data_IF_642853767852
#
_entry.id   IF_642853767852
#
_cell.length_a   1.000
_cell.length_b   1.000
_cell.length_c   1.000
_cell.angle_alpha   90.00
_cell.angle_beta   90.00
_cell.angle_gamma   90.00
#
_symmetry.space_group_name_H-M   'P 1'
#
loop_
_entity.id
_entity.type
_entity.pdbx_description
1 polymer ?
#
# COMPACT_ATOMS: atom_id res chain seq x y z
N UNK A 1 25.28 -4.97 -6.50
CA UNK A 1 24.15 -4.14 -7.03
C UNK A 1 23.45 -3.85 -5.44
N UNK A 2 23.48 -3.03 -4.79
CA UNK A 2 22.55 -2.67 -3.42
C UNK A 2 21.19 -2.50 -3.42
N UNK A 3 20.81 -3.37 -3.06
CA UNK A 3 19.26 -2.99 -3.58
C UNK A 3 18.21 -2.11 -2.34
N UNK A 4 19.05 -1.31 -1.70
CA UNK A 4 18.55 -0.63 -0.81
C UNK A 4 18.77 0.78 -1.65
N UNK A 5 18.80 1.06 -2.94
CA UNK A 5 18.83 2.18 -3.80
C UNK A 5 17.23 1.86 -4.67
N UNK A 6 17.04 1.29 -4.76
CA UNK A 6 15.74 1.03 -5.73
C UNK A 6 14.44 1.77 -5.46
N UNK A 7 14.80 2.10 -4.49
CA UNK A 7 13.36 3.08 -4.21
C UNK A 7 13.76 4.61 -4.27
N UNK A 8 14.58 5.22 -4.76
CA UNK A 8 15.13 6.22 -5.38
C UNK A 8 14.95 6.54 -6.79
N UNK A 9 14.32 5.71 -7.76
CA UNK A 9 14.16 6.12 -8.91
C UNK A 9 12.83 5.67 -9.33
N UNK A 10 11.69 5.57 -8.29
CA UNK A 10 10.58 5.67 -8.91
C UNK A 10 9.43 6.66 -8.83
N UNK A 11 9.85 7.90 -9.95
CA UNK A 11 8.93 8.99 -9.25
C UNK A 11 9.15 10.20 -11.03
N UNK A 12 8.92 9.26 -12.45
CA UNK A 12 9.18 9.81 -13.50
C UNK A 12 8.12 9.24 -14.40
N UNK A 13 6.55 9.43 -13.90
CA UNK A 13 5.85 9.48 -15.00
C UNK A 13 4.56 9.77 -14.70
N UNK A 14 4.23 11.39 -14.91
CA UNK A 14 2.77 11.80 -14.89
C UNK A 14 3.11 13.30 -14.62
N UNK A 15 3.17 13.89 -15.78
CA UNK A 15 3.16 15.50 -16.03
C UNK A 15 3.11 15.51 -17.70
N UNK A 16 2.50 15.81 -18.85
CA UNK A 16 2.38 16.29 -20.01
C UNK A 16 0.63 16.32 -20.32
N UNK A 17 -0.06 16.71 -19.69
CA UNK A 17 -1.43 17.82 -20.11
C UNK A 17 -1.18 18.17 -21.52
N UNK A 18 -1.91 18.31 -22.51
CA UNK A 18 -2.34 18.95 -23.57
C UNK A 18 -2.13 20.14 -23.53
N UNK A 19 -1.95 21.72 -24.22
CA UNK A 19 -2.60 22.46 -24.79
C UNK A 19 -2.30 22.34 -26.43
N UNK A 20 -3.83 22.37 -27.03
CA UNK A 20 -3.44 22.30 -28.88
C UNK A 20 -2.87 23.91 -29.25
N UNK A 21 -2.54 23.83 -30.13
CA UNK A 21 -2.36 25.16 -30.72
C UNK A 21 -1.67 24.60 -32.37
N UNK A 22 -2.46 25.11 -33.37
CA UNK A 22 -2.26 25.42 -34.69
C UNK A 22 -1.14 25.45 -34.71
N UNK A 23 -0.97 24.49 -36.43
CA UNK A 23 -0.45 24.52 -37.38
C UNK A 23 0.45 25.11 -37.65
N UNK A 24 1.63 26.03 -37.82
CA UNK A 24 2.11 26.51 -38.23
C UNK A 24 3.89 25.96 -39.14
N UNK A 25 3.80 26.03 -40.77
CA UNK A 25 4.77 25.31 -41.14
C UNK A 25 5.76 26.40 -41.54
N UNK A 26 6.86 25.98 -41.21
CA UNK A 26 8.05 27.02 -41.63
C UNK A 26 9.09 26.29 -42.08
N UNK A 27 10.21 26.65 -42.78
CA UNK A 27 11.33 25.91 -43.31
C UNK A 27 12.36 25.37 -42.76
N UNK A 28 13.51 24.24 -43.43
CA UNK A 28 14.09 24.04 -42.78
C UNK A 28 15.52 25.29 -43.05
N UNK A 29 16.17 24.77 -41.90
CA UNK A 29 17.48 25.86 -42.29
C UNK A 29 18.11 25.54 -41.03
N UNK A 30 19.93 25.33 -41.65
CA UNK A 30 20.91 25.47 -40.53
C UNK A 30 20.93 24.91 -39.34
N UNK A 31 21.91 23.53 -39.22
CA UNK A 31 22.68 23.20 -38.23
C UNK A 31 23.54 24.59 -36.98
N UNK A 32 23.21 24.96 -36.02
CA UNK A 32 24.13 25.78 -35.72
C UNK A 32 24.56 24.39 -34.26
N UNK A 33 25.90 24.67 -34.44
CA UNK A 33 26.77 23.81 -33.03
C UNK A 33 26.74 24.58 -31.93
N UNK A 34 25.86 24.62 -30.88
CA UNK A 34 25.69 25.06 -29.78
C UNK A 34 26.91 24.24 -28.54
N UNK A 35 27.31 24.98 -27.84
CA UNK A 35 28.72 24.23 -26.91
C UNK A 35 27.47 22.94 -25.92
N UNK A 36 28.24 22.37 -25.88
CA UNK A 36 27.72 21.80 -24.62
C UNK A 36 27.58 22.07 -23.66
N UNK A 37 26.54 22.31 -23.43
CA UNK A 37 26.10 22.73 -21.30
C UNK A 37 26.39 21.85 -20.66
N UNK A 38 27.37 22.03 -19.87
CA UNK A 38 27.67 20.71 -18.77
C UNK A 38 26.41 20.39 -18.28
N UNK A 39 25.93 19.26 -17.80
CA UNK A 39 25.02 19.12 -17.67
C UNK A 39 24.63 19.23 -16.18
N UNK A 40 23.99 20.16 -15.80
CA UNK A 40 23.78 21.10 -14.16
C UNK A 40 23.34 19.52 -13.09
N UNK A 41 24.18 18.72 -11.83
CA UNK A 41 23.91 18.06 -10.97
C UNK A 41 22.30 17.87 -11.14
N UNK A 42 21.89 17.17 -10.82
CA UNK A 42 20.51 16.67 -10.37
C UNK A 42 20.54 17.04 -9.54
N UNK A 43 19.75 18.12 -8.76
CA UNK A 43 20.02 18.06 -6.87
C UNK A 43 19.13 16.73 -6.82
N UNK A 44 19.81 15.91 -5.37
CA UNK A 44 19.49 15.24 -5.08
C UNK A 44 17.97 15.06 -4.42
N UNK A 45 16.43 14.07 -4.60
CA UNK A 45 15.49 14.18 -3.74
C UNK A 45 15.51 14.58 -2.81
N UNK A 46 15.03 15.23 -2.12
CA UNK A 46 15.17 15.73 -0.50
C UNK A 46 14.82 14.09 0.03
N UNK A 47 15.95 14.22 1.15
CA UNK A 47 15.81 13.37 2.03
C UNK A 47 14.43 12.95 2.52
N UNK A 48 13.95 11.47 2.21
CA UNK A 48 12.65 10.92 3.53
C UNK A 48 12.95 11.22 4.56
N UNK A 49 12.20 12.01 5.18
CA UNK A 49 12.49 13.18 6.83
C UNK A 49 10.68 13.48 6.70
N UNK A 50 10.44 12.30 7.45
CA UNK A 50 8.66 12.69 8.17
C UNK A 50 8.70 13.25 9.49
N UNK A 51 8.06 14.20 9.52
CA UNK A 51 7.80 14.87 10.46
C UNK A 51 6.55 15.54 11.06
N UNK A 52 6.15 14.88 12.17
CA UNK A 52 4.81 15.52 12.94
C UNK A 52 4.71 17.57 12.59
N UNK A 53 5.24 17.65 12.14
CA UNK A 53 6.04 19.35 12.68
C UNK A 53 5.32 20.02 11.65
N UNK A 54 5.06 19.35 10.52
CA UNK A 54 4.53 19.59 9.14
C UNK A 54 2.93 20.15 8.86
N UNK A 55 2.56 19.74 10.82
CA UNK A 55 0.49 19.54 10.60
C UNK A 55 0.12 18.67 10.15
N UNK A 56 -1.60 18.77 9.76
CA UNK A 56 -2.14 17.63 9.22
C UNK A 56 -2.35 18.34 7.67
N UNK A 57 -2.21 17.53 7.03
CA UNK A 57 -2.76 17.18 5.23
C UNK A 57 -3.93 16.76 5.15
N UNK A 58 -4.92 17.95 4.67
CA UNK A 58 -6.12 16.86 3.79
C UNK A 58 -5.62 16.73 2.21
N UNK A 59 -6.67 15.54 2.20
CA UNK A 59 -6.55 15.02 1.00
C UNK A 59 -7.93 14.66 0.64
N UNK A 60 -8.58 14.34 -0.79
CA UNK A 60 -9.78 14.17 -1.05
C UNK A 60 -9.69 12.87 -2.03
N UNK A 61 -9.97 11.63 -2.21
CA UNK A 61 -9.81 10.29 -3.17
C UNK A 61 -11.24 10.22 -3.70
N UNK A 62 -11.20 10.39 -4.99
CA UNK A 62 -12.12 9.70 -6.08
C UNK A 62 -11.71 8.63 -6.21
N UNK A 63 -12.47 7.38 -6.29
CA UNK A 63 -12.13 6.42 -6.89
C UNK A 63 -13.84 5.95 -7.54
N UNK A 64 -13.03 5.69 -8.64
CA UNK A 64 -14.13 4.92 -10.00
C UNK A 64 -13.99 3.59 -10.33
N UNK A 65 -15.57 2.82 -10.29
CA UNK A 65 -15.38 1.75 -10.24
C UNK A 65 -16.08 1.46 -11.45
N UNK A 66 -16.01 0.78 -12.69
CA UNK A 66 -16.62 0.41 -14.11
C UNK A 66 -16.39 -0.98 -14.19
N UNK A 67 -17.09 -1.66 -13.88
CA UNK A 67 -16.79 -3.22 -13.68
C UNK A 67 -17.81 -3.75 -15.00
N UNK A 68 -16.90 -4.50 -15.94
CA UNK A 68 -17.38 -5.34 -16.91
C UNK A 68 -19.28 -5.79 -16.59
N UNK A 69 -19.81 -5.50 -17.59
CA UNK A 69 -21.72 -5.71 -17.50
C UNK A 69 -21.12 -7.28 -17.69
N UNK A 70 -21.95 -8.15 -16.63
CA UNK A 70 -22.62 -9.66 -16.98
C UNK A 70 -23.73 -10.03 -16.62
N UNK A 71 -24.12 -11.09 -16.97
CA UNK A 71 -25.51 -12.06 -17.03
C UNK A 71 -26.22 -12.20 -15.14
N UNK A 72 -25.42 -12.01 -14.76
CA UNK A 72 -25.45 -12.04 -12.96
C UNK A 72 -25.63 -10.85 -12.39
N UNK A 73 -26.29 -10.89 -11.34
CA UNK A 73 -25.89 -9.90 -10.23
C UNK A 73 -24.51 -9.53 -9.84
N UNK A 74 -24.57 -8.34 -10.12
CA UNK A 74 -23.10 -7.54 -9.56
C UNK A 74 -22.60 -6.92 -8.55
N UNK A 75 -21.50 -7.51 -7.87
CA UNK A 75 -21.35 -6.55 -6.53
C UNK A 75 -20.18 -6.55 -6.43
N UNK A 76 -19.97 -5.28 -5.64
CA UNK A 76 -18.40 -4.91 -5.06
C UNK A 76 -18.45 -4.38 -3.77
N UNK A 77 -17.43 -4.16 -3.01
CA UNK A 77 -16.85 -3.77 -2.30
C UNK A 77 -16.00 -3.08 -2.37
N UNK A 78 -16.00 -1.78 -1.76
CA UNK A 78 -14.96 -0.68 -1.83
C UNK A 78 -14.61 0.18 -0.68
N UNK A 79 -13.34 -0.25 -0.49
CA UNK A 79 -12.39 -0.15 1.17
C UNK A 79 -12.45 1.79 1.40
N UNK A 80 -13.07 1.87 2.43
CA UNK A 80 -13.26 3.56 2.70
C UNK A 80 -12.08 3.70 3.38
N UNK A 81 -11.53 4.97 3.68
CA UNK A 81 -9.94 5.45 4.52
C UNK A 81 -10.87 5.38 5.86
N UNK A 82 -11.21 4.67 6.36
CA UNK A 82 -12.16 5.19 7.99
C UNK A 82 -11.73 4.68 8.99
N UNK A 83 -10.52 4.37 9.05
CA UNK A 83 -9.35 3.96 10.02
C UNK A 83 -9.64 6.04 10.84
N UNK A 84 -9.47 5.85 11.97
CA UNK A 84 -9.54 6.94 12.90
C UNK A 84 -8.52 6.74 13.97
N UNK A 85 -7.32 7.55 14.17
CA UNK A 85 -6.22 7.28 14.78
C UNK A 85 -5.86 8.81 14.86
N UNK A 86 -5.98 9.36 16.40
CA UNK A 86 -6.03 10.76 16.85
C UNK A 86 -5.06 11.68 16.51
N UNK A 87 -3.77 10.47 16.37
CA UNK A 87 -2.26 10.94 16.55
C UNK A 87 -1.49 11.31 14.77
N UNK A 88 -2.58 10.57 13.98
CA UNK A 88 -2.01 10.64 12.70
C UNK A 88 -3.05 9.76 10.93
N UNK A 89 -4.11 9.84 11.73
CA UNK A 89 -5.35 9.54 10.49
C UNK A 89 -6.41 10.56 10.98
N UNK A 90 -7.59 11.26 10.53
CA UNK A 90 -8.64 11.34 10.52
C UNK A 90 -9.69 11.24 9.38
N UNK A 91 -10.42 10.55 9.25
CA UNK A 91 -11.36 10.20 8.69
C UNK A 91 -12.32 11.69 8.39
N UNK A 92 -12.60 12.59 7.09
CA UNK A 92 -13.83 13.27 6.93
C UNK A 92 -15.12 13.37 6.70
N UNK A 93 -15.27 12.06 6.33
CA UNK A 93 -16.27 11.40 5.80
C UNK A 93 -16.36 10.97 3.87
N UNK A 94 -17.34 10.00 3.57
CA UNK A 94 -17.21 9.61 2.16
C UNK A 94 -18.70 9.85 1.47
N UNK A 95 -18.66 10.05 0.58
CA UNK A 95 -20.23 10.51 -0.68
C UNK A 95 -19.69 9.25 -1.49
N UNK A 96 -20.93 8.92 -1.69
CA UNK A 96 -21.22 7.83 -3.08
C UNK A 96 -22.48 8.17 -3.84
N UNK A 97 -22.05 8.21 -5.18
CA UNK A 97 -22.90 7.92 -6.69
C UNK A 97 -22.77 6.55 -7.45
N UNK A 98 -23.76 6.49 -8.38
CA UNK A 98 -24.01 5.28 -9.07
C UNK A 98 -24.66 5.13 -9.70
N UNK A 99 -24.86 3.83 -10.35
CA UNK A 99 -26.78 3.82 -10.71
C UNK A 99 -26.57 1.85 -10.07
N UNK A 100 -26.55 1.59 -9.35
CA UNK A 100 -26.29 0.83 -8.49
C UNK A 100 -28.02 0.98 -8.07
N UNK A 101 -28.54 -0.58 -8.11
CA UNK A 101 -29.88 -0.30 -7.24
C UNK A 101 -29.60 -0.52 -5.84
N UNK A 102 -28.44 -1.04 -5.36
CA UNK A 102 -28.05 -0.81 -3.57
C UNK A 102 -27.11 -0.18 -3.55
N UNK A 103 -26.57 0.49 -2.81
CA UNK A 103 -25.49 1.75 -2.35
C UNK A 103 -25.52 1.70 -1.28
N UNK A 104 -24.71 1.31 -0.33
CA UNK A 104 -23.90 0.95 1.40
C UNK A 104 -23.69 1.24 2.01
N UNK A 105 -23.27 1.76 3.22
CA UNK A 105 -21.75 1.58 4.02
C UNK A 105 -22.22 -0.24 4.57
N UNK A 106 -20.94 -0.87 4.64
CA UNK A 106 -20.79 -2.11 5.28
C UNK A 106 -19.55 -2.19 6.16
N UNK A 107 -19.86 -2.92 7.15
CA UNK A 107 -18.43 -3.32 8.55
C UNK A 107 -18.23 -4.31 8.61
N UNK A 108 -17.26 -4.55 7.87
CA UNK A 108 -16.89 -6.27 8.59
C UNK A 108 -15.99 -6.61 9.87
N UNK A 109 -16.13 -7.68 10.29
CA UNK A 109 -15.47 -8.16 11.45
C UNK A 109 -14.16 -7.73 11.97
N UNK A 110 -13.36 -7.41 11.01
CA UNK A 110 -12.19 -6.53 11.37
C UNK A 110 -12.50 -5.23 12.01
N UNK A 111 -13.48 -4.58 11.51
CA UNK A 111 -13.68 -2.76 11.68
C UNK A 111 -13.46 -2.04 10.46
N UNK A 112 -13.07 -3.59 8.88
CA UNK A 112 -13.28 -2.49 7.97
C UNK A 112 -14.19 -2.08 7.55
N UNK A 113 -14.45 -0.62 6.95
CA UNK A 113 -15.96 -0.28 6.15
C UNK A 113 -15.35 -0.28 5.13
N UNK A 114 -16.64 -0.63 4.35
CA UNK A 114 -16.56 -0.48 2.62
C UNK A 114 -17.82 0.13 2.36
N UNK A 115 -17.74 0.56 1.20
CA UNK A 115 -19.22 0.96 0.61
C UNK A 115 -19.54 -0.51 -0.41
N UNK A 116 -20.79 -0.90 -0.29
CA UNK A 116 -21.29 -2.09 -0.99
C UNK A 116 -22.04 -1.41 -1.80
N UNK A 117 -21.91 -2.29 -3.08
CA UNK A 117 -23.08 -1.88 -4.49
C UNK A 117 -23.28 -2.84 -4.98
N UNK A 118 -24.52 -2.88 -5.11
CA UNK A 118 -24.81 -4.03 -5.97
C UNK A 118 -26.10 -3.47 -6.95
N UNK A 119 -25.59 -4.06 -8.47
CA UNK A 119 -26.82 -4.06 -10.13
C UNK A 119 -27.35 -5.49 -10.41
N UNK A 120 -28.51 -4.95 -10.52
CA UNK A 120 -29.38 -6.33 -11.10
C UNK A 120 -28.42 -6.71 -12.56
N UNK A 121 -28.73 -8.17 -12.86
CA UNK A 121 -28.33 -8.49 -14.12
C UNK A 121 -28.58 -7.67 -15.17
N UNK A 122 -27.47 -7.22 -16.31
CA UNK A 122 -28.13 -6.91 -17.30
C UNK A 122 -27.44 -5.17 -17.68
N UNK A 123 -27.37 -4.80 -16.30
CA UNK A 123 -27.26 -3.03 -16.47
C UNK A 123 -26.06 -2.92 -17.21
N UNK A 124 -26.21 -2.05 -18.02
CA UNK A 124 -25.18 -1.57 -19.21
C UNK A 124 -24.07 -0.88 -18.53
N UNK A 125 -23.39 -0.83 -18.75
CA UNK A 125 -22.14 0.12 -18.21
C UNK A 125 -21.95 0.32 -16.14
N UNK A 126 -22.33 -0.76 -15.72
CA UNK A 126 -21.76 -0.63 -14.15
C UNK A 126 -21.52 0.68 -13.69
N UNK A 127 -21.47 1.70 -13.55
CA UNK A 127 -20.81 2.89 -12.28
C UNK A 127 -20.95 3.01 -10.88
N UNK A 128 -19.77 3.18 -9.99
CA UNK A 128 -19.77 3.86 -8.95
C UNK A 128 -18.62 4.66 -8.79
N UNK A 129 -18.90 5.91 -8.18
CA UNK A 129 -17.87 6.94 -7.64
C UNK A 129 -17.92 6.92 -6.32
N UNK A 130 -16.93 7.02 -5.65
CA UNK A 130 -17.18 7.51 -4.28
C UNK A 130 -15.79 8.28 -4.03
N UNK A 131 -16.31 9.75 -3.13
CA UNK A 131 -15.38 10.84 -2.95
C UNK A 131 -15.40 10.41 -1.78
N UNK A 132 -13.94 10.42 -0.46
CA UNK A 132 -13.67 10.11 0.36
C UNK A 132 -12.26 11.62 0.75
N UNK A 133 -12.92 12.24 1.91
CA UNK A 133 -12.01 12.66 2.14
C UNK A 133 -11.30 12.46 3.77
N UNK A 134 -10.19 12.67 3.97
CA UNK A 134 -9.06 12.49 5.09
C UNK A 134 -8.15 13.32 5.29
N UNK A 135 -7.69 13.30 6.89
CA UNK A 135 -6.18 14.21 7.00
C UNK A 135 -5.17 12.86 7.47
N UNK A 136 -4.02 13.22 7.14
CA UNK A 136 -2.94 12.23 7.77
C UNK A 136 -2.11 13.56 8.28
N UNK A 137 -1.45 13.06 9.53
CA UNK A 137 -0.17 14.27 9.65
C UNK A 137 1.22 12.96 9.81
N UNK A 138 2.32 13.00 9.56
CA UNK A 138 3.50 12.46 9.54
C UNK A 138 3.74 11.88 11.11
N UNK A 139 4.39 10.87 10.99
CA UNK A 139 5.14 10.29 12.16
C UNK A 139 6.97 10.00 12.16
N UNK A 140 7.26 10.36 13.41
CA UNK A 140 8.67 10.23 13.73
C UNK A 140 8.63 9.43 14.86
N UNK A 141 9.80 8.67 14.86
CA UNK A 141 10.15 7.75 15.67
C UNK A 141 11.29 7.31 15.80
N UNK A 142 12.10 8.14 16.40
CA UNK A 142 13.52 7.16 16.94
C UNK A 142 13.87 6.14 17.37
N UNK A 143 13.95 4.90 17.09
CA UNK A 143 14.03 3.70 17.26
C UNK A 143 15.47 3.27 17.92
N UNK A 144 15.91 4.42 18.14
CA UNK A 144 17.72 4.69 18.59
C UNK A 144 17.28 4.78 20.40
N UNK A 145 16.51 5.56 20.31
CA UNK A 145 15.92 5.33 21.76
C UNK A 145 14.87 5.03 22.25
N UNK A 146 14.49 3.92 22.89
CA UNK A 146 13.20 3.30 23.25
C UNK A 146 12.37 4.11 24.10
N UNK A 147 11.40 3.77 23.62
CA UNK A 147 10.00 5.16 24.51
C UNK A 147 9.91 4.80 26.16
N UNK A 148 10.28 5.43 26.54
CA UNK A 148 9.72 5.32 28.06
C UNK A 148 8.21 4.59 28.38
N UNK A 149 7.73 4.83 27.85
CA UNK A 149 6.15 3.54 27.73
C UNK A 149 5.91 3.71 26.49
N UNK A 150 6.81 2.13 26.64
CA UNK A 150 6.28 1.03 25.10
C UNK A 150 4.82 1.03 25.58
N UNK A 151 4.02 0.68 24.19
CA UNK A 151 2.94 0.69 23.99
C UNK A 151 2.51 -1.32 24.75
N UNK A 152 1.89 -1.48 25.64
CA UNK A 152 1.63 -3.05 26.42
C UNK A 152 0.09 -2.93 25.55
N UNK A 153 0.39 -4.51 24.91
CA UNK A 153 -1.20 -5.11 24.75
C UNK A 153 -1.17 -5.45 25.55
N UNK A 154 -3.02 -5.63 26.14
CA UNK A 154 -3.83 -6.35 26.90
C UNK A 154 -3.49 -7.62 25.93
N UNK A 155 -3.80 -8.45 26.57
CA UNK A 155 -3.92 -10.20 26.65
C UNK A 155 -4.90 -10.48 25.56
N UNK A 156 -6.34 -9.63 25.22
CA UNK A 156 -6.91 -9.96 23.75
C UNK A 156 -6.38 -9.30 22.79
N UNK A 157 -5.95 -8.33 23.31
CA UNK A 157 -5.18 -7.64 21.71
C UNK A 157 -4.21 -8.63 21.82
N UNK A 158 -3.53 -9.19 22.15
CA UNK A 158 -2.10 -10.13 21.76
C UNK A 158 -2.95 -10.97 21.09
N UNK A 159 -3.55 -11.68 21.95
CA UNK A 159 -4.76 -13.02 21.27
C UNK A 159 -5.06 -12.17 19.51
N UNK A 160 -5.77 -11.49 19.64
CA UNK A 160 -6.28 -10.98 18.45
C UNK A 160 -5.03 -10.77 17.23
N UNK A 161 -3.92 -10.07 17.38
CA UNK A 161 -3.20 -9.39 16.77
C UNK A 161 -1.95 -10.78 16.54
N UNK A 162 -2.15 -11.69 16.77
CA UNK A 162 -1.51 -12.83 16.70
C UNK A 162 -2.13 -14.17 16.21
N UNK A 163 -3.23 -14.16 16.25
CA UNK A 163 -4.02 -15.09 15.70
C UNK A 163 -3.82 -15.35 13.98
N UNK A 164 -3.79 -16.41 13.61
CA UNK A 164 -3.58 -17.02 12.21
C UNK A 164 -4.32 -17.29 11.61
N UNK A 165 -4.92 -17.18 10.14
CA UNK A 165 -5.33 -16.92 9.59
C UNK A 165 -5.44 -17.91 8.34
N UNK A 166 -6.04 -18.14 7.57
CA UNK A 166 -6.17 -18.83 6.39
C UNK A 166 -4.69 -19.24 5.66
N UNK A 167 -4.79 -17.42 4.93
CA UNK A 167 -3.46 -17.58 4.10
C UNK A 167 -2.47 -16.95 4.66
N UNK A 168 -2.41 -16.47 6.22
CA UNK A 168 -1.36 -16.75 7.20
C UNK A 168 -1.16 -17.27 8.39
N UNK A 169 -0.80 -18.85 8.15
CA UNK A 169 -0.87 -19.83 9.43
C UNK A 169 0.79 -18.83 10.27
N UNK A 170 0.42 -19.59 11.56
CA UNK A 170 1.38 -19.20 12.75
C UNK A 170 2.26 -20.28 12.80
N UNK A 171 2.02 -21.80 12.22
CA UNK A 171 3.05 -23.09 12.91
C UNK A 171 3.64 -23.26 11.44
N UNK A 172 4.24 -24.53 11.57
CA UNK A 172 4.82 -24.87 10.65
C UNK A 172 6.37 -24.65 10.18
N UNK A 173 6.19 -24.62 8.86
CA UNK A 173 7.20 -23.35 8.21
C UNK A 173 7.22 -22.46 8.21
N UNK A 174 5.90 -21.92 8.48
CA UNK A 174 5.75 -19.96 9.07
C UNK A 174 6.80 -19.64 10.15
N UNK A 175 6.77 -20.43 11.11
CA UNK A 175 6.75 -20.66 12.30
C UNK A 175 8.35 -20.90 12.54
N UNK A 176 8.97 -21.60 11.88
CA UNK A 176 10.40 -22.36 11.50
C UNK A 176 10.80 -21.26 10.92
N UNK A 177 10.54 -20.62 9.75
CA UNK A 177 11.42 -19.76 9.26
C UNK A 177 11.50 -18.09 10.31
N UNK A 178 10.15 -17.73 10.79
CA UNK A 178 9.73 -16.97 11.43
C UNK A 178 11.35 -17.07 12.88
N UNK A 179 11.39 -17.67 13.18
CA UNK A 179 12.10 -18.37 14.37
C UNK A 179 13.65 -18.10 14.13
N UNK A 180 14.01 -19.06 12.68
CA UNK A 180 15.15 -18.35 12.30
C UNK A 180 15.58 -16.93 11.91
N UNK A 181 14.44 -16.23 11.24
CA UNK A 181 14.68 -15.01 11.66
C UNK A 181 15.19 -14.16 12.23
N UNK A 182 14.35 -14.34 13.14
CA UNK A 182 14.51 -13.66 14.68
C UNK A 182 15.53 -14.04 15.80
N UNK A 183 16.59 -15.33 15.45
CA UNK A 183 17.28 -15.53 15.98
C UNK A 183 18.29 -14.46 17.05
N UNK A 184 18.35 -14.49 17.81
CA UNK A 184 19.24 -13.53 18.68
C UNK A 184 18.72 -12.06 18.75
N UNK A 185 17.64 -11.73 18.18
CA UNK A 185 16.53 -10.48 18.90
C UNK A 185 15.82 -10.42 19.70
N UNK A 186 16.46 -9.01 20.65
CA UNK A 186 16.05 -9.08 22.06
C UNK A 186 14.89 -8.26 22.04
N UNK A 187 14.52 -7.73 21.67
CA UNK A 187 12.92 -7.48 21.59
C UNK A 187 11.90 -7.32 20.51
N UNK A 188 10.94 -7.01 20.65
CA UNK A 188 9.73 -6.89 19.68
C UNK A 188 10.57 -5.87 18.11
N UNK A 189 11.14 -5.14 18.59
CA UNK A 189 12.03 -3.93 17.35
C UNK A 189 12.73 -4.71 16.53
N UNK A 190 13.45 -4.89 17.41
CA UNK A 190 14.77 -5.87 16.85
C UNK A 190 14.24 -7.30 15.77
N UNK A 191 13.10 -7.90 16.58
CA UNK A 191 12.60 -8.87 15.78
C UNK A 191 11.75 -8.35 14.37
N UNK A 192 10.87 -7.20 14.59
CA UNK A 192 10.26 -6.66 13.15
C UNK A 192 11.50 -6.03 12.54
N UNK A 193 12.63 -5.33 12.76
CA UNK A 193 13.48 -5.10 11.82
C UNK A 193 14.49 -6.15 11.03
N UNK A 194 14.59 -7.46 11.73
CA UNK A 194 14.70 -8.51 11.54
C UNK A 194 14.20 -9.09 10.12
N UNK A 195 12.92 -9.21 10.37
CA UNK A 195 11.81 -9.57 9.12
C UNK A 195 11.85 -8.81 8.26
N UNK A 196 11.94 -7.66 8.66
CA UNK A 196 11.66 -6.50 7.46
C UNK A 196 13.15 -6.64 6.43
N UNK A 197 14.33 -6.64 7.14
CA UNK A 197 15.27 -6.91 6.72
C UNK A 197 15.40 -8.04 5.80
N UNK A 198 14.94 -9.36 6.04
CA UNK A 198 14.58 -10.80 4.95
C UNK A 198 13.74 -10.05 4.31
N UNK A 199 13.10 -10.02 4.48
CA UNK A 199 11.43 -9.38 2.90
C UNK A 199 12.48 -8.41 2.26
N UNK A 200 13.22 -7.37 2.36
CA UNK A 200 13.61 -6.86 1.27
C UNK A 200 14.89 -7.29 0.53
N UNK A 201 15.75 -8.39 1.44
CA UNK A 201 16.80 -9.02 0.58
C UNK A 201 16.33 -10.41 0.05
N UNK A 202 15.31 -11.12 0.15
CA UNK A 202 14.93 -12.34 -0.04
C UNK A 202 13.88 -12.60 -1.11
N UNK A 203 13.06 -11.63 -1.13
CA UNK A 203 11.56 -10.85 -1.92
C UNK A 203 12.03 -9.98 -3.47
N UNK A 204 10.92 -9.56 -4.03
CA UNK A 204 11.08 -9.11 -5.38
C UNK A 204 9.91 -9.25 -5.78
N UNK A 205 9.35 -7.89 -6.39
CA UNK A 205 8.45 -7.24 -6.87
C UNK A 205 8.04 -8.15 -8.25
N UNK A 206 6.94 -8.59 -8.42
CA UNK A 206 6.74 -8.92 -9.73
C UNK A 206 5.26 -8.65 -10.37
N UNK A 207 5.44 -7.29 -11.15
CA UNK A 207 4.87 -6.67 -12.00
C UNK A 207 3.41 -7.55 -12.79
N UNK A 208 3.82 -8.90 -13.45
CA UNK A 208 2.59 -9.98 -13.93
C UNK A 208 1.89 -10.45 -12.95
N UNK A 209 2.17 -10.48 -11.69
CA UNK A 209 1.12 -10.83 -10.92
C UNK A 209 -0.47 -10.79 -11.15
N UNK A 210 -1.30 -11.43 -10.71
CA UNK A 210 -2.71 -10.73 -10.89
C UNK A 210 -3.01 -10.43 -9.88
N UNK A 211 -3.97 -9.51 -10.06
CA UNK A 211 -4.61 -8.38 -8.87
C UNK A 211 -3.11 -7.70 -7.95
N UNK A 212 -3.42 -8.02 -6.69
CA UNK A 212 -2.20 -6.93 -5.69
C UNK A 212 -1.34 -8.93 -5.31
N UNK A 213 -1.66 -9.88 -5.34
CA UNK A 213 -1.13 -10.93 -4.62
C UNK A 213 -2.45 -11.90 -3.99
N UNK A 214 -2.52 -13.08 -3.79
CA UNK A 214 -2.87 -13.92 -2.82
C UNK A 214 -2.72 -13.61 -1.98
N UNK A 215 -1.42 -13.52 -1.02
CA UNK A 215 -0.90 -13.58 0.34
C UNK A 215 -0.60 -14.72 0.97
N UNK A 216 -0.84 -15.79 0.45
CA UNK A 216 -0.82 -17.57 1.04
C UNK A 216 0.83 -17.61 1.37
N UNK A 217 0.82 -16.64 2.72
CA UNK A 217 2.41 -16.94 3.16
C UNK A 217 3.27 -18.80 3.44
N UNK A 218 2.50 -19.28 3.19
CA UNK A 218 2.76 -21.21 3.13
C UNK A 218 3.14 -21.24 2.48
N UNK A 219 2.39 -21.75 0.92
CA UNK A 219 2.76 -21.72 -0.48
C UNK A 219 3.74 -20.61 -0.80
N UNK A 220 3.99 -19.79 -0.26
CA UNK A 220 5.33 -18.62 -0.83
C UNK A 220 6.63 -19.24 -0.08
N UNK A 221 6.57 -19.67 0.86
CA UNK A 221 7.92 -21.10 1.63
C UNK A 221 7.81 -21.72 1.15
N UNK A 222 6.97 -22.50 1.05
CA UNK A 222 6.76 -24.15 0.40
C UNK A 222 7.58 -24.31 -0.27
N UNK A 223 7.35 -23.24 -1.49
CA UNK A 223 7.63 -23.38 -3.03
C UNK A 223 9.14 -22.66 -2.90
N UNK A 224 9.51 -21.91 -1.97
CA UNK A 224 10.41 -20.89 -2.22
C UNK A 224 10.13 -19.20 -3.50
N UNK A 225 9.12 -19.23 -3.66
CA UNK A 225 8.73 -18.44 -4.51
C UNK A 225 8.19 -17.21 -3.81
N UNK A 226 9.42 -16.40 -3.38
CA UNK A 226 8.85 -15.19 -2.46
C UNK A 226 9.07 -13.86 -3.52
N UNK A 227 8.49 -14.15 -4.79
CA UNK A 227 7.52 -12.95 -5.50
C UNK A 227 6.31 -12.97 -5.49
N UNK A 228 6.30 -11.64 -5.56
CA UNK A 228 4.44 -11.12 -5.53
C UNK A 228 4.38 -9.37 -5.58
N UNK A 229 3.26 -9.06 -5.17
CA UNK A 229 3.16 -7.76 -5.11
C UNK A 229 2.79 -7.00 -3.48
N UNK A 230 1.83 -6.29 -3.41
CA UNK A 230 1.69 -5.44 -2.30
C UNK A 230 1.07 -6.55 -1.26
N UNK A 231 -0.21 -7.27 -1.96
CA UNK A 231 -0.71 -8.36 -0.80
C UNK A 231 0.35 -8.99 -0.29
N UNK A 232 1.41 -10.03 -1.19
CA UNK A 232 2.05 -10.72 -1.02
C UNK A 232 3.29 -10.67 -0.06
N UNK A 233 3.67 -9.57 -0.14
CA UNK A 233 4.95 -8.85 0.65
C UNK A 233 4.31 -8.74 1.81
N UNK A 234 3.04 -7.71 2.19
CA UNK A 234 2.84 -7.24 3.21
C UNK A 234 2.28 -8.62 3.54
N UNK A 235 1.42 -9.56 3.42
CA UNK A 235 0.93 -11.20 4.14
C UNK A 235 1.91 -11.64 4.68
N UNK A 236 3.31 -11.97 3.76
CA UNK A 236 4.70 -12.42 4.79
C UNK A 236 5.05 -11.53 6.11
N UNK A 237 5.21 -10.19 5.83
CA UNK A 237 5.78 -9.38 6.96
C UNK A 237 4.65 -9.68 7.72
N UNK A 238 3.46 -9.78 8.01
CA UNK A 238 2.73 -9.71 8.99
C UNK A 238 2.46 -11.22 9.45
N UNK A 239 2.35 -12.26 8.16
CA UNK A 239 2.24 -13.63 8.92
C UNK A 239 3.50 -14.00 9.60
N UNK A 240 5.14 -13.53 9.06
CA UNK A 240 6.12 -14.05 10.37
C UNK A 240 6.12 -13.35 11.27
N UNK A 241 5.56 -12.08 11.46
CA UNK A 241 5.65 -10.88 12.76
C UNK A 241 4.57 -11.53 13.77
N UNK A 242 3.63 -12.31 13.50
CA UNK A 242 2.45 -13.20 14.12
C UNK A 242 2.97 -14.08 14.55
N UNK A 243 4.17 -14.74 13.60
CA UNK A 243 4.46 -16.46 13.99
C UNK A 243 5.69 -15.90 14.96
N UNK A 244 6.74 -14.63 15.31
CA UNK A 244 7.34 -14.72 16.03
C UNK A 244 7.02 -14.03 17.27
N UNK A 245 5.93 -13.98 17.40
CA UNK A 245 5.28 -13.79 18.72
C UNK A 245 4.85 -12.24 19.27
#
# INVERSE_FOLDING_TARGET
>A
MNRRNFLRAGSLAAGLALPALARARQPASAAVTAPLATPTPLAEPPAFAPTPETGWRRFELVSRIEPLPGDGPLRVWVPLPAMHETAWQRPMGSLWQGNAELMERVRDRSGAEMVYAEWAPGVAQPQLEILSRFATRDRATDFTQPSAEPQRLTRAERMLYLRPTALLPTDGIVRDTARDIVQGAKGDEDKARAIYDWIVDNTFREPKVRGCGIGDIRSMLETGNLSGKCADLNALFVGLARAAG
#
